data_IF_944556518252
#
_entry.id   IF_944556518252
#
_cell.length_a   1.000
_cell.length_b   1.000
_cell.length_c   1.000
_cell.angle_alpha   90.00
_cell.angle_beta   90.00
_cell.angle_gamma   90.00
#
_symmetry.space_group_name_H-M   'P 1'
#
loop_
_entity.id
_entity.type
_entity.pdbx_description
1 polymer ?
#
# COMPACT_ATOMS: atom_id res chain seq x y z
N UNK A 1 -13.36 4.19 8.79
CA UNK A 1 -12.40 3.92 9.58
C UNK A 1 -13.01 3.28 11.04
N UNK A 2 -11.80 2.67 11.66
CA UNK A 2 -12.49 2.22 13.10
C UNK A 2 -11.68 3.56 14.14
N UNK A 3 -12.43 4.11 15.07
CA UNK A 3 -11.80 5.17 16.09
C UNK A 3 -11.96 4.72 17.53
N UNK A 4 -10.82 4.57 18.31
CA UNK A 4 -10.67 4.34 18.96
C UNK A 4 -9.88 5.21 20.26
N UNK A 5 -10.20 5.16 21.36
CA UNK A 5 -9.85 6.18 22.43
C UNK A 5 -8.26 5.58 23.03
N UNK A 6 -7.90 4.38 23.38
CA UNK A 6 -6.94 3.52 23.83
C UNK A 6 -6.61 2.56 22.99
N UNK A 7 -5.29 1.64 23.11
CA UNK A 7 -5.01 0.72 22.02
C UNK A 7 -5.58 -0.20 22.70
N UNK A 8 -6.27 -0.89 24.08
CA UNK A 8 -7.01 -1.74 24.80
C UNK A 8 -8.21 -1.62 23.84
N UNK A 9 -8.88 -0.75 23.33
CA UNK A 9 -10.00 -0.47 22.71
C UNK A 9 -10.21 -1.39 21.36
N UNK A 10 -9.18 -2.00 21.06
CA UNK A 10 -9.15 -2.59 20.00
C UNK A 10 -9.60 -4.21 20.09
N UNK A 11 -9.68 -4.60 21.44
CA UNK A 11 -10.00 -5.91 22.23
C UNK A 11 -11.16 -6.36 21.98
N UNK A 12 -12.43 -5.35 21.72
CA UNK A 12 -13.77 -6.09 21.34
C UNK A 12 -13.99 -6.20 20.40
N UNK A 13 -12.86 -5.69 18.79
CA UNK A 13 -13.25 -6.00 17.66
C UNK A 13 -12.56 -7.29 16.92
N UNK A 14 -11.98 -7.69 17.75
CA UNK A 14 -10.80 -9.12 17.37
C UNK A 14 -12.36 -10.02 16.92
N UNK A 15 -11.77 -10.60 15.34
CA UNK A 15 -12.48 -11.33 14.34
C UNK A 15 -13.74 -10.49 13.97
N UNK A 16 -13.74 -9.65 13.97
CA UNK A 16 -14.39 -8.23 13.00
C UNK A 16 -14.06 -7.88 11.81
N UNK A 17 -14.80 -8.21 10.56
CA UNK A 17 -14.28 -7.59 9.07
C UNK A 17 -14.18 -6.01 9.39
N UNK A 18 -13.23 -5.41 8.59
CA UNK A 18 -13.72 -3.70 9.01
C UNK A 18 -14.05 -3.03 7.52
N UNK A 19 -13.75 -3.76 6.50
CA UNK A 19 -14.44 -3.59 5.02
C UNK A 19 -13.34 -3.17 4.24
N UNK A 20 -13.48 -2.61 2.96
CA UNK A 20 -12.04 -2.48 2.39
C UNK A 20 -11.66 -0.68 2.61
N UNK A 21 -10.50 -0.37 2.14
CA UNK A 21 -9.99 0.98 1.81
C UNK A 21 -10.63 1.56 0.48
N UNK A 22 -10.81 2.80 0.65
CA UNK A 22 -10.98 3.67 -0.62
C UNK A 22 -9.61 2.99 -1.67
N UNK A 23 -10.03 2.72 -3.01
CA UNK A 23 -9.66 3.19 -4.18
C UNK A 23 -8.02 3.69 -4.36
N UNK A 24 -7.08 2.94 -4.32
CA UNK A 24 -5.93 4.58 -4.39
C UNK A 24 -4.93 3.91 -5.92
N UNK A 25 -4.78 5.79 -6.73
CA UNK A 25 -3.99 5.36 -7.68
C UNK A 25 -2.48 4.68 -7.48
N UNK A 26 -2.24 3.77 -8.12
CA UNK A 26 -0.47 3.48 -8.50
C UNK A 26 -0.10 4.37 -9.60
N UNK A 27 0.91 5.37 -8.99
CA UNK A 27 1.87 6.07 -9.95
C UNK A 27 2.75 5.54 -10.11
N UNK A 28 3.74 5.80 -11.41
CA UNK A 28 4.79 4.95 -11.49
C UNK A 28 6.27 6.09 -10.62
N UNK A 29 5.49 7.12 -10.33
CA UNK A 29 6.78 7.74 -8.98
C UNK A 29 6.54 6.88 -7.97
N UNK A 30 5.53 6.01 -7.63
CA UNK A 30 5.47 5.47 -6.44
C UNK A 30 6.43 4.35 -6.43
N UNK A 31 5.91 3.52 -7.65
CA UNK A 31 7.00 2.49 -8.27
C UNK A 31 8.15 2.87 -8.25
N UNK A 32 8.54 3.60 -8.95
CA UNK A 32 10.20 3.86 -8.79
C UNK A 32 10.67 4.27 -7.34
N UNK A 33 9.89 4.97 -6.31
CA UNK A 33 10.21 5.07 -4.79
C UNK A 33 10.86 3.87 -4.73
N UNK A 34 9.76 2.65 -4.90
CA UNK A 34 9.79 1.37 -4.31
C UNK A 34 11.19 0.39 -4.95
N UNK A 35 11.35 1.18 -6.28
CA UNK A 35 12.60 0.64 -6.59
C UNK A 35 13.85 0.99 -6.28
N UNK A 36 13.79 2.28 -5.64
CA UNK A 36 15.24 2.83 -4.93
C UNK A 36 15.24 2.30 -3.01
N UNK A 37 14.32 1.90 -2.79
CA UNK A 37 13.75 1.89 -1.51
C UNK A 37 14.51 0.23 -1.14
N UNK A 38 14.21 -0.41 -2.39
CA UNK A 38 14.43 -2.02 -2.46
C UNK A 38 15.53 -2.24 -2.89
N UNK A 39 16.44 -1.54 -3.89
CA UNK A 39 17.47 -2.22 -4.84
C UNK A 39 16.61 -2.88 -6.38
N UNK A 40 15.17 -3.08 -6.28
CA UNK A 40 15.20 -3.65 -7.34
C UNK A 40 14.54 -3.14 -8.51
N UNK A 41 15.34 -2.73 -9.33
CA UNK A 41 15.05 -1.83 -10.64
C UNK A 41 15.38 -2.74 -11.65
N UNK A 42 14.32 -3.98 -11.81
CA UNK A 42 13.68 -4.84 -12.78
C UNK A 42 13.11 -3.83 -14.04
N UNK A 43 13.55 -4.07 -15.09
CA UNK A 43 13.47 -3.42 -16.53
C UNK A 43 11.52 -2.97 -16.24
N UNK A 44 10.98 -4.33 -15.47
CA UNK A 44 9.19 -4.02 -16.09
C UNK A 44 8.93 -2.97 -14.90
N UNK A 45 9.30 -2.73 -14.15
CA UNK A 45 9.11 -1.44 -12.53
C UNK A 45 9.75 -0.15 -13.39
N UNK A 46 10.83 0.26 -13.96
CA UNK A 46 11.16 1.69 -13.73
C UNK A 46 11.38 1.95 -15.64
N UNK A 47 11.50 1.15 -16.59
CA UNK A 47 11.26 1.27 -17.96
C UNK A 47 9.93 1.33 -18.59
N UNK A 48 9.32 2.24 -18.44
CA UNK A 48 8.04 2.59 -19.19
C UNK A 48 7.80 2.07 -20.62
N UNK A 49 9.14 2.84 -21.07
CA UNK A 49 8.79 2.51 -22.95
C UNK A 49 8.83 0.79 -23.28
N UNK A 50 9.79 0.43 -22.33
CA UNK A 50 10.20 -1.28 -22.61
C UNK A 50 8.77 -1.93 -22.46
N UNK A 51 8.23 -1.88 -21.22
CA UNK A 51 7.10 -2.11 -20.37
C UNK A 51 5.67 -2.29 -21.23
N UNK A 52 5.59 -1.59 -22.20
CA UNK A 52 4.28 -1.37 -22.78
C UNK A 52 3.76 -2.45 -24.15
#
# INVERSE_FOLDING_TARGET
>A
MLNLEAPRDVLPHVGRELGPSEWLTVTQEMIDKFAEATGDHQWIHVDVERAQ
#
